data_IF_246579100818
#
_entry.id   IF_246579100818
#
_cell.length_a   1.000
_cell.length_b   1.000
_cell.length_c   1.000
_cell.angle_alpha   90.00
_cell.angle_beta   90.00
_cell.angle_gamma   90.00
#
_symmetry.space_group_name_H-M   'P 1'
#
loop_
_entity.id
_entity.type
_entity.pdbx_description
1 polymer ?
#
# COMPACT_ATOMS: atom_id res chain seq x y z
N UNK A 1 -9.42 -27.58 -24.00
CA UNK A 1 -8.66 -26.86 -25.07
C UNK A 1 -7.54 -26.02 -24.58
N UNK A 2 -6.48 -25.92 -24.64
CA UNK A 2 -5.28 -25.62 -23.76
C UNK A 2 -4.66 -24.39 -24.93
N UNK A 3 -5.22 -23.09 -24.75
CA UNK A 3 -4.65 -21.70 -25.42
C UNK A 3 -2.89 -21.91 -25.59
N UNK A 4 -2.74 -22.28 -26.31
CA UNK A 4 -1.28 -21.75 -26.98
C UNK A 4 -0.83 -20.42 -26.86
N UNK A 5 -0.10 -20.04 -26.08
CA UNK A 5 1.13 -18.44 -25.35
C UNK A 5 1.87 -18.54 -26.85
N UNK A 6 0.96 -17.76 -27.52
CA UNK A 6 1.95 -17.14 -28.58
C UNK A 6 3.12 -16.34 -28.14
N UNK A 7 4.41 -16.73 -28.11
CA UNK A 7 5.74 -16.11 -28.13
C UNK A 7 6.15 -15.10 -28.97
N UNK A 8 5.79 -13.96 -29.03
CA UNK A 8 6.17 -13.18 -29.66
C UNK A 8 7.77 -12.63 -29.42
N UNK A 9 8.63 -12.89 -30.28
CA UNK A 9 10.12 -12.29 -30.36
C UNK A 9 9.80 -10.70 -30.55
N UNK A 10 9.46 -9.63 -29.83
CA UNK A 10 10.59 -8.59 -29.87
C UNK A 10 11.52 -8.25 -29.47
N UNK A 11 12.51 -7.68 -29.79
CA UNK A 11 13.60 -7.20 -29.05
C UNK A 11 13.37 -6.55 -28.07
N UNK A 12 13.20 -6.88 -27.09
CA UNK A 12 12.26 -6.53 -26.04
C UNK A 12 13.25 -5.34 -25.47
N UNK A 13 13.03 -4.00 -25.81
CA UNK A 13 13.70 -2.73 -25.25
C UNK A 13 12.58 -2.45 -24.05
N UNK A 14 13.22 -2.95 -23.09
CA UNK A 14 12.91 -2.74 -21.67
C UNK A 14 12.37 -1.27 -21.13
N UNK A 15 11.08 -1.35 -20.80
CA UNK A 15 10.85 0.20 -20.86
C UNK A 15 11.10 0.88 -20.03
N UNK A 16 11.40 0.83 -18.70
CA UNK A 16 12.50 1.19 -17.91
C UNK A 16 13.93 1.46 -18.30
N UNK A 17 14.23 2.61 -18.48
CA UNK A 17 15.52 2.54 -18.52
C UNK A 17 16.35 2.50 -17.18
N UNK A 18 17.59 1.98 -17.57
CA UNK A 18 18.80 1.75 -16.19
C UNK A 18 19.58 2.62 -15.77
N UNK A 19 19.39 3.54 -14.20
CA UNK A 19 20.26 5.02 -14.63
C UNK A 19 21.39 4.26 -13.87
N UNK A 20 22.35 4.65 -13.31
CA UNK A 20 23.60 4.52 -12.72
C UNK A 20 23.73 6.17 -11.43
N UNK A 21 23.43 5.39 -10.09
CA UNK A 21 22.85 6.44 -9.20
C UNK A 21 24.44 7.56 -9.19
N UNK A 22 25.09 7.50 -9.71
CA UNK A 22 26.77 8.21 -9.73
C UNK A 22 27.08 9.32 -10.72
N UNK A 23 26.57 8.28 -11.72
CA UNK A 23 26.96 9.30 -13.05
C UNK A 23 25.80 10.03 -13.84
N UNK A 24 24.62 9.34 -13.74
CA UNK A 24 23.59 9.92 -14.29
C UNK A 24 22.41 10.51 -13.22
N UNK A 25 21.56 11.15 -14.00
CA UNK A 25 20.68 12.40 -13.53
C UNK A 25 19.24 11.34 -12.99
N UNK A 26 19.25 10.96 -11.65
CA UNK A 26 18.38 10.05 -11.32
C UNK A 26 17.62 10.79 -10.93
N UNK A 27 17.11 12.09 -10.74
CA UNK A 27 15.92 12.66 -10.03
C UNK A 27 14.28 12.11 -10.13
N UNK A 28 14.41 11.40 -11.28
CA UNK A 28 13.12 10.91 -11.70
C UNK A 28 13.15 9.86 -11.36
N UNK A 29 14.18 9.30 -11.30
CA UNK A 29 14.53 7.49 -10.97
C UNK A 29 13.59 7.24 -9.85
N UNK A 30 13.51 5.72 -9.69
CA UNK A 30 12.97 5.22 -9.02
C UNK A 30 14.58 4.56 -8.17
N UNK A 31 14.50 4.54 -7.16
CA UNK A 31 16.14 4.11 -6.25
C UNK A 31 15.50 2.23 -6.05
N UNK A 32 16.41 1.57 -6.73
CA UNK A 32 16.03 0.58 -6.36
C UNK A 32 17.11 -0.66 -6.15
N UNK A 33 18.20 -0.09 -5.41
CA UNK A 33 19.42 -0.79 -5.10
C UNK A 33 19.18 0.06 -3.57
N UNK A 34 20.16 -0.99 -2.88
CA UNK A 34 20.11 -1.24 -0.92
C UNK A 34 20.36 -0.25 -0.59
N UNK A 35 19.60 -0.09 0.32
CA UNK A 35 18.63 -0.78 1.36
C UNK A 35 17.20 -0.67 0.62
N UNK A 36 17.02 -0.23 -0.27
CA UNK A 36 15.39 -0.58 -0.78
C UNK A 36 14.48 -1.66 -0.78
N UNK A 37 13.41 -1.58 -0.75
CA UNK A 37 12.57 -3.13 -0.85
C UNK A 37 13.05 -4.07 -2.31
N UNK A 38 13.46 -3.15 -2.92
CA UNK A 38 13.56 -4.16 -4.22
C UNK A 38 15.18 -4.26 -4.34
N UNK A 39 15.76 -3.83 -2.97
CA UNK A 39 17.42 -4.46 -3.59
C UNK A 39 17.79 -5.53 -3.37
N UNK A 40 18.45 -6.10 -4.08
CA UNK A 40 19.53 -7.05 -4.70
C UNK A 40 20.32 -8.13 -2.92
N UNK A 41 19.44 -8.87 -2.31
CA UNK A 41 19.88 -9.66 -1.18
C UNK A 41 21.35 -9.72 -1.15
N UNK A 42 21.48 -10.71 -2.94
CA UNK A 42 23.09 -10.94 -2.74
C UNK A 42 24.24 -10.11 -3.00
N UNK A 43 25.08 -10.37 -2.78
CA UNK A 43 26.64 -9.60 -2.92
C UNK A 43 27.47 -10.20 -3.96
N UNK A 44 28.19 -10.01 -4.48
CA UNK A 44 28.85 -9.83 -5.78
C UNK A 44 30.03 -10.45 -5.36
N UNK A 45 30.52 -11.53 -5.25
CA UNK A 45 31.82 -12.14 -4.10
C UNK A 45 31.53 -13.30 -3.38
N UNK A 46 31.03 -12.99 -2.51
CA UNK A 46 30.61 -13.40 -1.07
C UNK A 46 29.51 -14.61 -1.82
N UNK A 47 28.30 -14.33 -2.50
CA UNK A 47 27.12 -14.94 -3.09
C UNK A 47 27.54 -15.32 -4.84
N UNK A 48 28.62 -15.16 -5.41
CA UNK A 48 29.02 -15.15 -6.52
C UNK A 48 29.44 -14.48 -7.29
N UNK A 49 29.19 -14.71 -8.39
CA UNK A 49 29.97 -13.83 -9.59
C UNK A 49 28.74 -13.28 -9.97
N UNK A 50 28.54 -12.17 -10.96
CA UNK A 50 27.57 -10.96 -11.05
C UNK A 50 26.33 -12.20 -11.60
N UNK A 51 27.03 -12.70 -12.57
CA UNK A 51 25.31 -13.41 -13.35
C UNK A 51 24.96 -14.05 -12.44
N UNK A 52 25.78 -14.93 -11.25
CA UNK A 52 24.73 -15.92 -10.26
C UNK A 52 23.67 -14.95 -9.38
N UNK A 53 24.33 -13.37 -8.85
CA UNK A 53 23.79 -12.89 -7.69
C UNK A 53 22.64 -12.44 -8.88
N UNK A 54 22.50 -12.67 -9.88
CA UNK A 54 21.24 -11.80 -10.93
C UNK A 54 20.54 -13.16 -10.75
N UNK A 55 20.91 -14.03 -11.42
CA UNK A 55 19.90 -15.19 -11.36
C UNK A 55 19.28 -15.45 -10.36
N UNK A 56 19.47 -15.22 -8.91
CA UNK A 56 19.62 -15.62 -7.77
C UNK A 56 18.19 -14.41 -7.47
N UNK A 57 18.87 -13.51 -7.74
CA UNK A 57 18.07 -12.33 -7.49
C UNK A 57 16.81 -12.21 -7.96
N UNK A 58 16.65 -12.73 -9.47
CA UNK A 58 15.11 -13.48 -10.78
C UNK A 58 14.08 -14.44 -9.62
N UNK A 59 14.85 -14.88 -9.27
CA UNK A 59 14.16 -16.55 -8.14
C UNK A 59 13.25 -15.94 -6.77
N UNK A 60 14.53 -15.24 -6.15
CA UNK A 60 13.97 -14.21 -4.67
C UNK A 60 13.16 -13.52 -5.50
N UNK A 61 12.91 -12.37 -5.69
CA UNK A 61 12.02 -11.61 -6.56
C UNK A 61 10.50 -12.21 -6.67
N UNK A 62 10.53 -13.50 -7.68
CA UNK A 62 9.50 -14.29 -8.07
C UNK A 62 9.15 -15.14 -6.91
N UNK A 63 9.52 -15.90 -6.39
CA UNK A 63 9.46 -15.92 -4.55
C UNK A 63 8.85 -15.19 -4.07
N UNK A 64 9.23 -13.83 -3.68
CA UNK A 64 8.63 -12.46 -2.74
C UNK A 64 7.33 -12.36 -3.24
N UNK A 65 7.09 -12.06 -4.65
CA UNK A 65 6.15 -11.64 -5.56
C UNK A 65 4.75 -13.02 -5.58
N UNK A 66 5.25 -14.36 -5.16
CA UNK A 66 4.50 -15.46 -5.34
C UNK A 66 3.63 -15.51 -3.60
N UNK A 67 4.66 -15.53 -3.02
CA UNK A 67 4.01 -15.01 -1.94
C UNK A 67 3.58 -13.79 -0.77
N UNK A 68 3.01 -13.10 -2.25
CA UNK A 68 2.38 -11.69 -2.25
C UNK A 68 3.18 -10.64 -1.07
N UNK A 69 4.68 -10.86 -0.69
CA UNK A 69 5.02 -9.81 0.40
C UNK A 69 4.89 -8.56 -0.06
N UNK A 70 4.55 -7.99 0.95
CA UNK A 70 3.59 -6.76 1.38
C UNK A 70 4.87 -5.61 0.84
N UNK A 71 5.82 -5.59 1.65
CA UNK A 71 6.83 -4.69 1.36
C UNK A 71 7.19 -4.64 -0.27
N UNK A 72 7.67 -5.82 -0.61
CA UNK A 72 8.04 -5.73 -1.96
C UNK A 72 7.00 -5.12 -3.15
N UNK A 73 5.91 -5.89 -3.05
CA UNK A 73 4.69 -6.11 -3.50
C UNK A 73 4.35 -4.46 -3.93
N UNK A 74 4.27 -3.96 -2.73
CA UNK A 74 3.72 -2.38 -2.48
C UNK A 74 5.24 -1.50 -3.42
N UNK A 75 6.26 -1.40 -3.10
CA UNK A 75 7.40 -1.17 -3.80
C UNK A 75 7.37 -1.21 -5.27
N UNK A 76 6.58 -2.67 -6.00
CA UNK A 76 6.77 -2.79 -7.31
C UNK A 76 5.75 -1.60 -7.67
N UNK A 77 4.44 -1.68 -6.92
CA UNK A 77 3.33 -0.91 -7.38
C UNK A 77 3.45 0.00 -7.65
N UNK A 78 4.64 1.04 -6.32
CA UNK A 78 5.03 2.65 -6.34
C UNK A 78 5.73 2.80 -7.68
N UNK A 79 5.96 2.18 -8.23
CA UNK A 79 6.97 2.98 -9.67
C UNK A 79 6.06 3.03 -10.56
N UNK A 80 5.83 4.02 -11.64
CA UNK A 80 5.43 4.18 -12.28
C UNK A 80 5.46 3.44 -14.06
N UNK A 81 4.88 3.72 -14.51
CA UNK A 81 4.67 3.36 -16.17
C UNK A 81 6.20 4.24 -16.60
N UNK A 82 6.96 3.45 -17.55
CA UNK A 82 8.12 4.13 -17.69
C UNK A 82 8.93 4.99 -16.78
N UNK A 83 9.19 4.66 -15.63
CA UNK A 83 10.01 5.36 -15.29
C UNK A 83 11.08 4.48 -14.75
N UNK A 84 12.28 5.65 -14.65
CA UNK A 84 14.11 5.03 -14.67
C UNK A 84 13.89 4.31 -14.07
N UNK A 85 14.81 3.17 -13.41
CA UNK A 85 15.43 2.46 -11.76
C UNK A 85 16.62 3.03 -11.96
N UNK A 86 16.82 3.02 -10.52
CA UNK A 86 18.41 3.65 -10.64
C UNK A 86 19.06 2.66 -9.48
N UNK A 87 20.27 2.21 -9.79
CA UNK A 87 21.14 1.21 -9.68
C UNK A 87 22.65 1.63 -9.51
N UNK A 88 23.41 1.72 -9.03
CA UNK A 88 24.90 1.87 -8.83
C UNK A 88 25.49 0.67 -9.56
N UNK A 89 25.13 -0.67 -9.91
CA UNK A 89 25.68 -1.04 -10.83
C UNK A 89 25.93 -0.82 -12.24
N UNK A 90 24.87 -0.25 -12.82
CA UNK A 90 24.67 -0.16 -13.91
C UNK A 90 25.53 0.97 -14.62
N UNK A 91 26.17 0.73 -15.66
CA UNK A 91 25.39 0.08 -17.19
C UNK A 91 25.52 -1.48 -17.17
N UNK A 92 27.02 -1.76 -16.34
CA UNK A 92 26.55 -3.37 -16.46
C UNK A 92 25.12 -3.94 -15.67
N UNK A 93 25.74 -5.45 -16.60
CA UNK A 93 24.36 -5.85 -16.09
C UNK A 93 24.15 -6.58 -14.55
N UNK A 94 22.87 -5.46 -13.99
CA UNK A 94 22.46 -6.01 -12.80
C UNK A 94 20.94 -6.25 -12.27
N UNK A 95 20.39 -6.14 -11.11
CA UNK A 95 19.45 -6.69 -10.52
C UNK A 95 17.76 -5.80 -11.17
N UNK A 96 18.40 -4.67 -11.51
CA UNK A 96 17.08 -3.66 -11.89
C UNK A 96 16.68 -4.09 -13.35
N UNK A 97 17.71 -4.47 -14.39
CA UNK A 97 17.05 -5.55 -15.42
C UNK A 97 15.33 -6.20 -15.17
N UNK A 98 16.03 -7.18 -14.16
CA UNK A 98 15.20 -8.35 -13.90
C UNK A 98 14.01 -7.59 -13.15
N UNK A 99 13.96 -6.23 -12.82
CA UNK A 99 12.78 -5.16 -11.72
C UNK A 99 12.03 -5.37 -13.22
N UNK A 100 12.42 -4.53 -14.13
CA UNK A 100 12.17 -3.89 -15.59
C UNK A 100 11.48 -5.30 -16.01
N UNK A 101 11.76 -6.32 -16.27
CA UNK A 101 10.97 -7.45 -17.11
C UNK A 101 9.89 -7.61 -16.51
N UNK A 102 10.08 -7.61 -14.97
CA UNK A 102 8.74 -8.00 -14.53
C UNK A 102 7.66 -7.22 -14.79
N UNK A 103 8.22 -5.53 -14.15
CA UNK A 103 7.20 -4.65 -14.48
C UNK A 103 6.51 -4.23 -15.60
N UNK A 104 7.53 -4.74 -16.97
CA UNK A 104 6.95 -5.08 -18.37
C UNK A 104 5.61 -6.17 -18.76
N UNK A 105 6.08 -7.30 -17.74
CA UNK A 105 5.36 -8.52 -17.74
C UNK A 105 3.95 -8.34 -17.45
N UNK A 106 3.46 -7.14 -16.76
CA UNK A 106 2.28 -6.77 -16.01
C UNK A 106 1.86 -7.07 -15.22
N UNK A 107 2.82 -7.63 -14.27
CA UNK A 107 3.49 -7.59 -12.36
C UNK A 107 1.90 -7.03 -11.89
N UNK A 108 2.06 -5.39 -11.96
CA UNK A 108 0.87 -4.43 -10.96
C UNK A 108 -0.15 -4.71 -11.43
N UNK A 109 -0.80 -4.92 -12.80
CA UNK A 109 -2.02 -5.20 -12.82
C UNK A 109 -2.71 -7.04 -12.27
N UNK A 110 -1.49 -7.75 -12.41
CA UNK A 110 -1.90 -9.22 -11.23
C UNK A 110 -1.63 -8.65 -9.75
N UNK A 111 -0.94 -7.73 -9.22
CA UNK A 111 -1.31 -7.34 -8.17
C UNK A 111 -2.10 -6.41 -7.61
N UNK A 112 -2.50 -5.90 -8.48
CA UNK A 112 -4.38 -4.92 -8.32
C UNK A 112 -5.16 -6.27 -8.02
N UNK A 113 -4.76 -6.99 -9.12
CA UNK A 113 -6.20 -8.25 -8.81
C UNK A 113 -6.23 -8.49 -7.91
N UNK A 114 -7.58 -8.51 -6.34
CA UNK A 114 -7.41 -8.82 -5.33
C UNK A 114 -8.70 -10.45 -5.04
N UNK A 115 -9.19 -10.44 -6.75
CA UNK A 115 -9.94 -11.81 -6.62
C UNK A 115 -11.56 -11.11 -6.18
N UNK A 116 -12.01 -11.90 -5.16
CA UNK A 116 -13.46 -12.26 -4.62
C UNK A 116 -13.44 -11.23 -3.27
N UNK A 117 -14.50 -10.31 -3.63
CA UNK A 117 -14.51 -9.41 -2.46
C UNK A 117 -14.52 -9.82 -1.05
N UNK A 118 -13.85 -9.30 -0.24
CA UNK A 118 -13.51 -9.91 1.12
C UNK A 118 -14.89 -9.76 2.24
N UNK A 119 -15.38 -8.78 1.55
CA UNK A 119 -16.48 -7.94 2.61
C UNK A 119 -15.54 -6.96 4.22
N UNK A 120 -15.01 -6.45 3.82
CA UNK A 120 -13.84 -5.56 4.53
C UNK A 120 -13.86 -4.34 3.78
N UNK A 121 -13.83 -3.11 4.81
CA UNK A 121 -13.86 -1.95 4.59
C UNK A 121 -12.74 -1.23 5.46
N UNK A 122 -12.05 -0.56 5.20
CA UNK A 122 -11.66 0.52 6.09
C UNK A 122 -12.16 1.63 6.16
N UNK A 123 -12.52 2.04 7.92
CA UNK A 123 -12.85 3.30 8.09
C UNK A 123 -11.74 4.08 8.44
N UNK A 124 -11.40 5.09 8.24
CA UNK A 124 -10.48 6.18 8.25
C UNK A 124 -10.53 7.93 8.42
N UNK A 125 -9.65 8.46 9.14
CA UNK A 125 -9.70 9.82 8.57
C UNK A 125 -9.26 10.75 9.48
N UNK A 126 -9.30 12.32 9.41
CA UNK A 126 -8.50 13.01 10.31
C UNK A 126 -9.31 13.19 11.27
N UNK A 127 -8.73 13.64 12.26
CA UNK A 127 -9.21 14.02 13.70
C UNK A 127 -9.80 15.41 13.63
N UNK A 128 -9.60 16.05 12.80
CA UNK A 128 -10.23 17.20 12.50
C UNK A 128 -11.51 17.01 11.70
N UNK A 129 -11.72 15.74 11.42
CA UNK A 129 -13.34 15.71 10.86
C UNK A 129 -14.50 16.47 11.37
N UNK A 130 -14.75 17.24 10.15
CA UNK A 130 -16.62 18.14 10.76
C UNK A 130 -17.59 17.09 11.51
N UNK A 131 -18.50 17.46 12.98
CA UNK A 131 -19.17 16.87 13.45
C UNK A 131 -20.24 16.12 12.68
N UNK A 132 -20.65 16.94 11.38
CA UNK A 132 -21.77 16.29 10.36
C UNK A 132 -21.25 15.25 9.59
N UNK A 133 -19.96 15.23 9.27
CA UNK A 133 -19.41 14.40 8.73
C UNK A 133 -19.23 13.40 9.63
N UNK A 134 -18.89 13.23 10.88
CA UNK A 134 -18.71 11.82 11.77
C UNK A 134 -20.34 11.29 12.01
N UNK A 135 -21.15 11.96 11.81
CA UNK A 135 -22.78 11.36 12.11
C UNK A 135 -22.95 10.78 10.48
N UNK A 136 -22.36 11.31 9.28
CA UNK A 136 -22.34 10.51 8.07
C UNK A 136 -21.34 9.35 8.05
N UNK A 137 -20.32 8.85 8.87
CA UNK A 137 -19.51 7.73 9.39
C UNK A 137 -19.96 7.27 9.83
N UNK A 138 -21.14 7.08 10.84
CA UNK A 138 -21.20 6.58 12.26
C UNK A 138 -22.76 5.33 11.19
N UNK A 139 -23.41 6.57 10.28
CA UNK A 139 -24.53 5.57 9.71
C UNK A 139 -23.92 5.17 8.40
N UNK A 140 -22.77 5.18 7.68
CA UNK A 140 -21.93 4.24 6.81
C UNK A 140 -21.43 3.22 7.36
N UNK A 141 -20.99 3.28 8.61
CA UNK A 141 -20.43 2.28 9.42
C UNK A 141 -21.87 1.17 9.66
N UNK A 142 -22.87 1.85 10.58
CA UNK A 142 -24.06 0.57 10.38
C UNK A 142 -24.65 0.14 9.34
N UNK A 143 -24.88 0.56 8.34
CA UNK A 143 -25.29 0.40 7.19
C UNK A 143 -24.20 -0.85 6.59
N UNK A 144 -23.12 -0.60 6.67
CA UNK A 144 -22.19 -1.88 6.35
C UNK A 144 -22.40 -2.62 7.20
N UNK A 145 -22.12 -2.82 8.49
CA UNK A 145 -22.47 -3.91 9.43
C UNK A 145 -23.62 -4.54 8.87
N UNK A 146 -25.03 -4.03 8.76
CA UNK A 146 -26.08 -4.74 8.63
C UNK A 146 -25.54 -5.38 7.04
N UNK A 147 -25.06 -5.27 6.13
CA UNK A 147 -24.70 -5.46 5.15
C UNK A 147 -22.98 -6.81 5.45
N UNK A 148 -22.98 -7.19 6.66
CA UNK A 148 -22.04 -8.16 6.73
C UNK A 148 -20.61 -7.62 6.40
N UNK A 149 -20.55 -6.29 6.02
CA UNK A 149 -18.80 -5.92 6.38
C UNK A 149 -17.93 -5.55 7.29
N UNK A 150 -16.86 -6.62 7.71
CA UNK A 150 -15.72 -5.82 8.64
C UNK A 150 -15.21 -4.70 8.66
N UNK A 151 -15.21 -3.93 9.63
CA UNK A 151 -14.82 -2.53 9.66
C UNK A 151 -13.10 -3.00 10.44
N UNK A 152 -11.98 -2.08 8.82
CA UNK A 152 -10.92 -2.08 10.05
C UNK A 152 -10.24 -0.77 9.81
N UNK A 153 -10.06 -0.04 11.18
CA UNK A 153 -9.72 1.15 11.88
C UNK A 153 -8.50 1.07 12.71
N UNK A 154 -8.39 2.11 13.37
CA UNK A 154 -7.08 2.00 14.12
C UNK A 154 -7.35 2.57 15.46
N UNK A 155 -8.66 3.83 15.89
CA UNK A 155 -8.63 3.83 17.14
C UNK A 155 -7.96 5.41 17.46
N UNK A 156 -7.99 6.14 16.36
CA UNK A 156 -8.21 7.50 16.63
C UNK A 156 -9.27 8.20 16.91
N UNK A 157 -9.01 9.14 17.82
CA UNK A 157 -9.87 10.07 18.08
C UNK A 157 -10.85 10.49 16.48
N UNK A 158 -12.17 11.19 16.85
CA UNK A 158 -12.74 11.57 15.77
C UNK A 158 -13.14 10.66 14.26
N UNK A 159 -12.35 10.56 13.08
CA UNK A 159 -13.12 9.54 12.04
C UNK A 159 -12.76 8.26 12.68
N UNK A 160 -11.78 7.92 12.47
CA UNK A 160 -11.92 6.47 13.27
C UNK A 160 -12.68 6.06 14.40
N UNK A 161 -12.82 6.76 15.55
CA UNK A 161 -13.89 6.47 16.35
C UNK A 161 -15.21 6.89 15.95
N UNK A 162 -15.57 7.33 14.86
CA UNK A 162 -17.06 7.55 14.70
C UNK A 162 -17.31 6.39 14.17
N UNK A 163 -16.66 5.62 12.94
CA UNK A 163 -16.48 4.67 12.28
C UNK A 163 -16.46 3.62 13.01
N UNK A 164 -16.09 3.13 14.19
CA UNK A 164 -16.36 2.33 15.47
C UNK A 164 -16.81 2.23 16.55
N UNK A 165 -17.67 3.30 16.64
CA UNK A 165 -18.91 3.52 17.05
C UNK A 165 -20.15 2.84 16.35
N UNK A 166 -20.11 3.45 14.90
CA UNK A 166 -21.45 3.26 14.01
C UNK A 166 -21.30 1.58 13.39
N UNK A 167 -20.32 0.82 13.84
CA UNK A 167 -20.03 -0.52 13.52
C UNK A 167 -20.30 -1.62 14.77
N UNK A 168 -21.76 -2.05 14.45
CA UNK A 168 -21.93 -3.30 15.47
C UNK A 168 -21.49 -4.37 15.62
N UNK A 169 -21.09 -4.73 13.84
CA UNK A 169 -20.95 -6.35 13.64
C UNK A 169 -19.13 -6.45 13.87
N UNK A 170 -18.72 -7.27 13.10
CA UNK A 170 -17.47 -7.37 13.31
C UNK A 170 -16.27 -6.28 13.10
N UNK A 171 -15.32 -5.97 13.50
CA UNK A 171 -14.15 -4.85 13.83
C UNK A 171 -12.91 -5.42 14.06
N UNK A 172 -12.20 -4.68 13.42
CA UNK A 172 -10.39 -5.31 13.57
C UNK A 172 -9.66 -3.60 13.92
N UNK A 173 -9.46 -3.09 14.99
CA UNK A 173 -9.00 -1.98 15.65
C UNK A 173 -8.00 -1.88 15.91
N UNK A 174 -6.57 -1.44 14.54
CA UNK A 174 -5.21 -1.60 15.10
C UNK A 174 -4.66 -0.93 15.74
N UNK A 175 -3.83 -0.85 16.55
CA UNK A 175 -3.42 0.38 17.40
C UNK A 175 -1.78 0.12 17.74
N UNK A 176 -1.63 1.75 17.44
CA UNK A 176 -0.15 1.94 17.29
C UNK A 176 0.63 0.98 18.59
N UNK A 177 0.38 0.92 20.04
CA UNK A 177 0.57 0.40 20.81
C UNK A 177 0.05 0.16 21.73
N UNK A 178 -0.36 -0.71 22.80
CA UNK A 178 -1.08 -1.60 23.88
C UNK A 178 -1.33 -0.31 25.00
N UNK A 179 -2.94 0.29 24.75
CA UNK A 179 -3.79 1.24 25.57
C UNK A 179 -3.83 2.38 24.92
N UNK A 180 -3.63 2.56 23.74
CA UNK A 180 -3.71 3.93 22.95
C UNK A 180 -5.23 4.43 22.74
N UNK A 181 -5.08 5.34 23.40
CA UNK A 181 -6.51 6.39 23.65
C UNK A 181 -7.29 5.63 24.94
N UNK A 182 -6.64 4.46 26.02
CA UNK A 182 -7.32 3.59 26.71
C UNK A 182 -7.98 2.66 25.98
N UNK A 183 -7.86 2.13 24.88
CA UNK A 183 -8.66 1.22 24.09
C UNK A 183 -8.04 -0.18 24.18
N UNK A 184 -8.83 -1.18 24.50
CA UNK A 184 -8.94 -2.47 24.80
C UNK A 184 -9.97 -3.13 24.73
N UNK A 185 -9.58 -4.58 24.74
CA UNK A 185 -10.46 -5.92 24.39
C UNK A 185 -10.38 -6.78 22.97
N UNK A 186 -11.66 -7.58 23.19
CA UNK A 186 -11.05 -8.55 21.94
C UNK A 186 -11.06 -8.37 20.53
N UNK A 187 -11.28 -7.03 20.03
CA UNK A 187 -11.17 -5.74 18.48
C UNK A 187 -9.86 -5.57 18.16
N UNK A 188 -9.05 -5.17 19.41
CA UNK A 188 -8.22 -4.39 19.66
C UNK A 188 -6.95 -5.26 19.05
N UNK A 189 -6.30 -5.28 17.82
CA UNK A 189 -5.29 -6.04 17.75
C UNK A 189 -3.82 -4.56 18.09
N UNK A 190 -2.70 -4.80 18.73
CA UNK A 190 -1.74 -4.37 19.27
C UNK A 190 -1.08 -4.21 18.63
N UNK A 191 0.24 -3.13 18.48
CA UNK A 191 1.19 -3.31 18.20
C UNK A 191 1.02 -3.34 16.32
N UNK A 192 2.07 -2.80 15.51
CA UNK A 192 2.16 -3.13 14.33
C UNK A 192 2.85 -3.98 14.14
N UNK A 193 3.20 -5.00 13.53
CA UNK A 193 3.89 -5.66 12.87
C UNK A 193 5.42 -5.32 12.31
N UNK A 194 6.31 -5.94 12.27
CA UNK A 194 7.40 -5.38 11.89
C UNK A 194 7.62 -5.25 10.41
N UNK A 195 6.59 -6.33 9.60
CA UNK A 195 6.84 -5.99 8.00
C UNK A 195 5.81 -4.47 7.86
N UNK A 196 5.12 -4.36 8.31
CA UNK A 196 4.14 -2.66 8.82
C UNK A 196 4.70 -1.76 8.89
N UNK A 197 5.90 -1.53 9.47
CA UNK A 197 6.92 -0.55 9.36
C UNK A 197 7.24 0.07 7.91
N UNK A 198 8.18 -1.31 7.42
CA UNK A 198 8.55 -1.28 6.27
C UNK A 198 7.33 -1.43 5.28
N UNK A 199 6.33 -1.57 5.34
CA UNK A 199 5.14 -1.37 4.16
C UNK A 199 5.27 0.35 4.40
N UNK A 200 5.17 0.81 5.49
CA UNK A 200 4.67 2.30 6.00
C UNK A 200 5.79 3.00 5.19
N UNK A 201 7.19 2.15 5.41
CA UNK A 201 8.56 3.34 4.95
C UNK A 201 8.45 3.59 3.46
N UNK A 202 8.03 2.52 2.70
CA UNK A 202 8.19 2.60 1.14
C UNK A 202 7.02 3.14 0.95
N UNK A 203 6.51 3.89 1.78
CA UNK A 203 5.25 5.19 0.60
C UNK A 203 5.35 5.97 1.81
N UNK A 204 5.90 6.30 3.19
CA UNK A 204 5.90 8.01 3.55
C UNK A 204 7.07 8.81 2.91
N UNK A 205 6.49 9.46 2.82
CA UNK A 205 7.97 10.41 1.54
C UNK A 205 8.91 11.16 2.70
N UNK A 206 8.72 11.05 3.63
CA UNK A 206 9.75 11.68 4.44
C UNK A 206 9.63 10.82 5.86
N UNK A 207 9.92 9.05 5.79
CA UNK A 207 10.37 8.38 6.79
C UNK A 207 11.05 8.83 7.94
N UNK A 208 12.34 8.74 7.46
CA UNK A 208 13.87 9.09 8.49
C UNK A 208 13.69 10.48 9.22
N UNK A 209 12.03 11.56 9.26
CA UNK A 209 11.77 12.51 9.85
C UNK A 209 11.19 12.56 10.76
N UNK A 210 10.08 11.29 10.76
CA UNK A 210 9.38 10.17 11.76
C UNK A 210 10.09 10.13 13.06
N UNK A 211 9.41 10.56 14.17
CA UNK A 211 10.28 9.71 15.47
C UNK A 211 9.25 8.64 15.71
N UNK A 212 9.64 7.73 16.17
CA UNK A 212 9.18 6.31 16.71
C UNK A 212 7.65 6.01 17.12
N UNK A 213 6.94 6.97 17.60
CA UNK A 213 5.31 7.45 18.06
C UNK A 213 4.92 7.27 16.50
N UNK A 214 5.59 8.49 15.56
CA UNK A 214 4.92 8.86 14.51
C UNK A 214 5.16 7.52 13.23
N UNK A 215 6.18 6.87 13.51
CA UNK A 215 6.67 6.16 12.44
C UNK A 215 5.21 4.42 13.05
N UNK A 216 4.67 4.21 14.17
CA UNK A 216 3.88 3.37 15.12
C UNK A 216 2.59 3.89 14.66
N UNK A 217 2.20 5.06 14.23
CA UNK A 217 1.07 5.23 13.64
C UNK A 217 0.96 4.95 12.22
N UNK A 218 1.81 5.06 11.89
CA UNK A 218 2.05 5.36 10.02
C UNK A 218 1.81 3.49 9.71
N UNK A 219 2.86 3.34 10.68
CA UNK A 219 2.90 1.53 10.24
C UNK A 219 1.09 0.65 10.65
N UNK A 220 0.67 1.40 11.91
CA UNK A 220 -0.64 0.72 12.16
C UNK A 220 -1.73 1.12 10.81
N UNK A 221 -1.38 2.27 9.71
CA UNK A 221 -2.23 2.06 8.87
C UNK A 221 -2.13 1.59 7.76
N UNK A 222 -0.64 0.59 8.00
CA UNK A 222 -0.43 -0.42 6.30
C UNK A 222 -2.09 -1.88 6.80
N UNK A 223 -1.97 -1.86 8.11
CA UNK A 223 -3.13 -3.14 9.02
C UNK A 223 -4.53 -2.69 8.19
N UNK A 224 -4.89 -1.12 8.39
CA UNK A 224 -6.49 -1.01 7.92
C UNK A 224 -6.60 -1.17 6.55
N UNK A 225 -5.49 -0.98 5.71
CA UNK A 225 -5.86 -1.25 4.01
C UNK A 225 -5.55 -2.68 3.47
N UNK A 226 -4.44 -2.86 4.61
CA UNK A 226 -4.15 -4.47 3.97
C UNK A 226 -4.69 -5.87 5.03
N UNK A 227 -5.30 -5.33 6.00
CA UNK A 227 -5.23 -6.56 6.99
C UNK A 227 -4.26 -6.91 8.42
N UNK A 228 -4.75 -8.27 9.10
CA UNK A 228 -3.23 -8.08 9.99
C UNK A 228 -2.34 -9.20 9.01
N UNK A 229 -2.58 -9.82 8.28
CA UNK A 229 -1.46 -10.54 7.46
C UNK A 229 -0.69 -9.64 6.40
N UNK A 230 -0.96 -7.93 6.42
CA UNK A 230 -0.22 -6.99 5.18
C UNK A 230 -0.66 -7.66 3.39
N UNK A 231 -1.60 -9.13 3.79
CA UNK A 231 -2.10 -9.76 2.07
C UNK A 231 -3.33 -9.85 2.06
N UNK A 232 -3.93 -9.37 3.22
CA UNK A 232 -5.95 -9.71 2.71
C UNK A 232 -6.30 -7.85 2.73
N UNK A 233 -6.26 -7.30 1.55
CA UNK A 233 -7.02 -5.78 1.55
C UNK A 233 -8.05 -6.22 1.49
N UNK A 234 -8.65 -4.81 1.93
CA UNK A 234 -10.06 -4.35 2.25
C UNK A 234 -10.48 -4.28 0.41
N UNK A 235 -11.80 -4.26 0.71
CA UNK A 235 -12.83 -4.16 -0.86
C UNK A 235 -12.24 -2.44 -1.45
N UNK A 236 -12.27 -1.75 -0.12
CA UNK A 236 -12.20 0.08 -0.32
C UNK A 236 -12.03 0.49 0.92
N UNK A 237 -11.55 1.83 0.95
CA UNK A 237 -11.19 2.57 1.80
C UNK A 237 -12.57 4.11 1.59
N UNK A 238 -13.27 3.97 2.79
CA UNK A 238 -14.19 5.12 3.50
C UNK A 238 -12.88 6.16 4.21
N UNK A 239 -13.32 7.65 4.09
CA UNK A 239 -12.21 8.54 4.86
C UNK A 239 -12.96 10.24 4.32
N UNK A 240 -12.34 10.69 5.53
CA UNK A 240 -12.48 12.17 5.19
C UNK A 240 -11.51 12.90 5.66
N UNK A 241 -10.75 13.89 4.68
CA UNK A 241 -9.09 14.70 4.72
C UNK A 241 -9.95 16.21 4.43
N UNK A 242 -9.16 17.27 5.06
CA UNK A 242 -9.82 18.47 4.99
C UNK A 242 -9.54 18.97 3.22
N UNK A 243 -8.24 18.35 2.70
CA UNK A 243 -8.31 18.09 1.53
C UNK A 243 -8.54 17.73 0.30
N UNK A 244 -9.57 16.94 0.95
CA UNK A 244 -9.95 15.70 -0.29
C UNK A 244 -9.43 14.83 -1.12
N UNK A 245 -8.31 14.08 -0.15
CA UNK A 245 -7.44 13.23 -0.93
C UNK A 245 -8.24 12.60 -1.25
N UNK A 246 -7.46 11.70 -2.73
CA UNK A 246 -8.27 10.68 -2.95
C UNK A 246 -6.93 9.87 -3.22
N UNK A 247 -5.30 10.35 -3.76
CA UNK A 247 -4.64 8.93 -4.49
C UNK A 247 -3.30 9.52 -3.74
N UNK A 248 -2.14 8.51 -3.83
CA UNK A 248 -0.92 9.13 -3.75
C UNK A 248 -0.17 10.54 -3.99
N UNK A 249 -0.52 10.61 -5.42
CA UNK A 249 -0.60 12.25 -6.45
C UNK A 249 -0.71 13.00 -5.47
N UNK A 250 -2.33 13.34 -5.11
CA UNK A 250 -2.60 14.53 -4.47
C UNK A 250 -2.43 14.73 -2.47
N UNK A 251 -1.89 13.44 -2.38
CA UNK A 251 -1.91 13.65 -0.82
C UNK A 251 -0.99 14.63 -0.56
N UNK A 252 -1.04 15.71 0.45
CA UNK A 252 -0.57 16.87 1.06
C UNK A 252 -0.28 16.65 2.27
N UNK A 253 0.41 17.51 2.70
CA UNK A 253 0.64 18.07 4.23
C UNK A 253 -0.80 18.30 5.26
N UNK A 254 -1.49 18.59 4.05
CA UNK A 254 -2.76 19.02 4.79
C UNK A 254 -3.93 17.60 5.19
N UNK A 255 -3.88 16.58 4.44
CA UNK A 255 -4.27 15.09 4.54
C UNK A 255 -4.11 14.66 5.53
N UNK A 256 -2.61 14.84 6.17
CA UNK A 256 -2.44 14.61 7.91
C UNK A 256 -1.69 12.63 7.64
N UNK A 257 -1.70 11.90 8.52
CA UNK A 257 -1.80 10.61 8.73
C UNK A 257 -2.22 9.90 8.16
N UNK A 258 -3.99 10.40 7.62
CA UNK A 258 -4.69 9.68 6.86
C UNK A 258 -4.00 9.46 5.10
N UNK A 259 -3.54 10.22 5.16
CA UNK A 259 -2.69 9.75 3.34
C UNK A 259 -1.44 9.17 3.67
N UNK A 260 -1.42 8.51 4.65
CA UNK A 260 -0.84 6.93 4.53
C UNK A 260 -1.20 5.98 4.17
N UNK A 261 -2.59 6.19 4.47
CA UNK A 261 -3.54 4.67 4.22
C UNK A 261 -4.03 4.90 2.93
N UNK A 262 -4.42 6.07 2.38
CA UNK A 262 -5.12 6.67 1.02
C UNK A 262 -3.38 6.42 0.09
N UNK A 263 -2.64 6.53 0.34
CA UNK A 263 -1.57 6.15 -0.53
C UNK A 263 -1.10 4.78 -1.08
N UNK A 264 -1.50 3.91 0.09
CA UNK A 264 -0.81 2.58 0.35
C UNK A 264 -2.43 2.03 -0.65
N UNK A 265 -3.37 2.27 -0.16
CA UNK A 265 -4.95 1.90 -0.94
C UNK A 265 -4.69 2.42 -2.91
N UNK A 266 -4.44 3.37 -3.27
CA UNK A 266 -3.82 4.12 -4.07
C UNK A 266 -2.70 3.32 -5.23
N UNK A 267 -1.92 2.63 -4.60
CA UNK A 267 -0.86 1.70 -4.88
C UNK A 267 -1.49 0.50 -5.22
N UNK A 268 -2.13 -0.10 -4.37
CA UNK A 268 -2.30 -1.49 -4.60
C UNK A 268 -3.32 -1.16 -5.10
N UNK A 269 -4.45 -0.34 -5.87
CA UNK A 269 -5.67 -0.29 -6.54
C UNK A 269 -7.45 -0.36 -5.89
N UNK A 270 -6.85 -0.25 -4.82
CA UNK A 270 -7.97 -0.02 -3.67
C UNK A 270 -8.71 1.13 -3.92
N UNK A 271 -10.08 0.92 -4.06
CA UNK A 271 -10.73 2.46 -4.38
C UNK A 271 -11.20 3.05 -2.90
N UNK A 272 -10.85 4.06 -3.33
CA UNK A 272 -11.08 5.60 -1.89
C UNK A 272 -12.02 6.06 -2.25
N UNK A 273 -13.36 6.12 -0.99
CA UNK A 273 -14.36 7.16 -0.73
C UNK A 273 -13.93 8.27 -0.18
N UNK A 274 -13.56 9.19 -0.60
CA UNK A 274 -13.45 10.45 0.78
C UNK A 274 -14.89 11.40 0.57
N UNK A 275 -15.16 11.28 1.74
CA UNK A 275 -16.21 12.44 2.20
C UNK A 275 -16.68 13.42 1.81
N UNK A 276 -15.22 14.06 1.93
CA UNK A 276 -15.30 15.59 1.86
C UNK A 276 -15.89 15.61 0.47
N UNK A 277 -15.82 14.90 -0.67
CA UNK A 277 -16.75 15.14 -1.62
C UNK A 277 -18.01 14.98 -1.90
N UNK A 278 -18.83 15.03 -0.25
CA UNK A 278 -20.16 15.26 -0.27
C UNK A 278 -21.05 13.80 -1.19
N UNK A 279 -21.89 14.01 -1.92
CA UNK A 279 -23.09 13.25 -2.79
C UNK A 279 -21.88 12.57 -3.60
N UNK A 280 -21.36 12.95 -4.25
CA UNK A 280 -20.10 11.95 -5.28
C UNK A 280 -19.59 11.14 -4.61
N UNK A 281 -19.07 11.66 -3.15
CA UNK A 281 -18.67 10.02 -2.91
C UNK A 281 -19.21 8.73 -2.03
N UNK A 282 -20.32 9.82 -1.72
CA UNK A 282 -21.72 8.52 -1.60
C UNK A 282 -21.93 7.78 -2.82
N UNK A 283 -22.05 8.53 -3.95
CA UNK A 283 -22.30 7.67 -5.05
C UNK A 283 -21.76 6.54 -5.35
N UNK A 284 -20.03 6.90 -5.48
CA UNK A 284 -19.03 5.58 -5.57
C UNK A 284 -19.36 4.74 -4.53
N UNK A 285 -19.37 4.83 -2.78
CA UNK A 285 -19.48 3.98 -2.30
C UNK A 285 -20.67 3.09 -2.54
N UNK A 286 -22.04 3.48 -3.01
CA UNK A 286 -22.50 2.82 -3.18
C UNK A 286 -22.82 1.66 -4.10
N UNK A 287 -22.08 2.21 -5.59
CA UNK A 287 -21.40 1.31 -6.55
C UNK A 287 -20.21 0.25 -6.24
N UNK A 288 -19.52 0.79 -4.92
CA UNK A 288 -18.85 -0.60 -4.38
C UNK A 288 -19.49 -1.63 -3.88
N UNK A 289 -20.85 -1.30 -2.92
CA UNK A 289 -21.25 -2.38 -2.34
C UNK A 289 -22.09 -3.09 -3.09
N UNK A 290 -23.02 -2.30 -4.08
CA UNK A 290 -23.60 -3.33 -4.86
C UNK A 290 -23.24 -4.69 -6.28
N UNK A 291 -22.16 -4.54 -5.86
CA UNK A 291 -21.62 -5.61 -6.95
C UNK A 291 -21.26 -7.24 -6.07
#
# INVERSE_FOLDING_TARGET
MAREIRCRTRVDVVSHAILNTKTDDCRHAAYVARPSPLGNPYAIGPDGDRQAVIARYRDWLGARIAERDPVVCTALLGIRHDQPLSCHCAPAPCHATVIAEVLDGGIQEQLRDHGEKTRRFSGAGSRSTPDHVLQVMRKVAHRLSELGYTLLSGGAGGADEAFEEGCFSKKEIYLPWPGFRHLKGRHCITLPSAEAFRVAEAIHPAWKRLNDTAQALMARNSHQVLGADLRSPVDFVVCWTPDACDSEATRSRTTGGTGQAIALADRWGIPVANLAHGKAAMGRLAGLVEV
#
